data_IF_086657122612
#
_entry.id   IF_086657122612
#
_cell.length_a   1.000
_cell.length_b   1.000
_cell.length_c   1.000
_cell.angle_alpha   90.00
_cell.angle_beta   90.00
_cell.angle_gamma   90.00
#
_symmetry.space_group_name_H-M   'P 1'
#
loop_
_entity.id
_entity.type
_entity.pdbx_description
1 polymer ?
#
# COMPACT_ATOMS: atom_id res chain seq x y z
N UNK A 1 -12.91 -17.61 -16.45
CA UNK A 1 -12.61 -16.10 -16.73
C UNK A 1 -12.29 -15.89 -17.71
N UNK A 2 -11.79 -14.56 -18.36
CA UNK A 2 -10.90 -14.88 -19.53
C UNK A 2 -9.92 -13.24 -18.78
N UNK A 3 -8.71 -13.40 -18.37
CA UNK A 3 -8.16 -12.96 -17.73
C UNK A 3 -6.72 -12.29 -18.63
N UNK A 4 -6.70 -10.75 -18.24
CA UNK A 4 -5.24 -10.05 -18.35
C UNK A 4 -4.33 -10.06 -17.86
N UNK A 5 -3.51 -10.82 -17.50
CA UNK A 5 -2.11 -10.08 -16.61
C UNK A 5 -1.31 -9.31 -17.38
N UNK A 6 -0.84 -8.67 -16.71
CA UNK A 6 0.61 -7.60 -16.54
C UNK A 6 1.59 -7.82 -15.57
N UNK A 7 2.41 -7.53 -15.80
CA UNK A 7 3.53 -7.97 -15.42
C UNK A 7 4.65 -6.74 -15.56
N UNK A 8 5.07 -5.73 -14.08
CA UNK A 8 6.20 -5.09 -14.23
C UNK A 8 7.75 -5.70 -14.12
N UNK A 9 8.52 -6.15 -15.19
CA UNK A 9 9.57 -6.47 -15.25
C UNK A 9 10.74 -5.53 -14.52
N UNK A 10 10.33 -4.54 -14.26
CA UNK A 10 11.49 -3.31 -13.48
C UNK A 10 11.01 -3.78 -12.22
N UNK A 11 10.15 -4.19 -11.85
CA UNK A 11 9.95 -4.83 -10.30
C UNK A 11 10.68 -5.72 -9.62
N UNK A 12 11.01 -5.71 -8.54
CA UNK A 12 11.60 -6.50 -7.40
C UNK A 12 12.34 -7.54 -7.92
N UNK A 13 11.58 -8.48 -7.43
CA UNK A 13 11.84 -10.09 -8.24
C UNK A 13 12.16 -10.65 -9.38
N UNK A 14 11.04 -9.72 -10.11
CA UNK A 14 11.18 -9.70 -12.12
C UNK A 14 12.01 -9.59 -12.34
N UNK A 15 13.11 -8.38 -11.91
CA UNK A 15 14.13 -8.22 -12.25
C UNK A 15 15.38 -9.17 -12.55
N UNK A 16 14.93 -10.33 -11.85
CA UNK A 16 15.97 -11.15 -11.79
C UNK A 16 15.32 -12.62 -12.56
N UNK A 17 14.14 -12.85 -12.74
CA UNK A 17 13.17 -13.32 -13.13
C UNK A 17 13.35 -14.15 -14.52
N UNK A 18 13.16 -15.47 -15.11
CA UNK A 18 13.01 -15.49 -16.66
C UNK A 18 11.51 -15.20 -16.67
N UNK A 19 11.26 -14.52 -17.21
CA UNK A 19 9.75 -13.65 -17.54
C UNK A 19 9.15 -14.79 -18.59
N UNK A 20 9.82 -15.22 -19.65
CA UNK A 20 9.28 -16.43 -20.44
C UNK A 20 8.90 -17.86 -19.79
N UNK A 21 9.56 -17.90 -19.00
CA UNK A 21 9.38 -19.21 -17.87
C UNK A 21 8.28 -18.93 -17.29
N UNK A 22 8.30 -17.90 -16.58
CA UNK A 22 7.23 -17.45 -15.74
C UNK A 22 5.88 -17.55 -16.51
N UNK A 23 5.71 -16.24 -17.81
CA UNK A 23 4.51 -16.02 -18.53
C UNK A 23 4.00 -17.50 -18.86
N UNK A 24 4.91 -18.72 -19.36
CA UNK A 24 4.36 -19.78 -19.40
C UNK A 24 3.89 -20.86 -18.09
N UNK A 25 4.58 -20.50 -16.97
CA UNK A 25 3.79 -21.23 -15.56
C UNK A 25 2.55 -20.57 -15.46
N UNK A 26 2.10 -19.35 -15.49
CA UNK A 26 0.94 -18.40 -15.53
C UNK A 26 -0.10 -19.24 -16.45
N UNK A 27 0.35 -19.32 -17.58
CA UNK A 27 -0.37 -19.44 -18.77
C UNK A 27 -0.85 -21.51 -18.75
N UNK A 28 -0.32 -21.88 -18.18
CA UNK A 28 0.17 -23.42 -17.51
C UNK A 28 -1.02 -23.22 -16.51
N UNK A 29 -1.31 -22.67 -15.48
CA UNK A 29 -1.86 -22.49 -14.32
C UNK A 29 -3.97 -22.15 -14.81
N UNK A 30 -3.39 -21.11 -15.28
CA UNK A 30 -4.99 -20.34 -15.76
C UNK A 30 -5.38 -21.61 -16.72
N UNK A 31 -4.96 -22.04 -17.38
CA UNK A 31 -5.49 -22.23 -18.66
C UNK A 31 -5.89 -23.95 -18.02
N UNK A 32 -4.98 -24.92 -17.37
CA UNK A 32 -5.76 -25.87 -16.48
C UNK A 32 -6.48 -25.56 -15.74
N UNK A 33 -6.64 -24.45 -15.19
CA UNK A 33 -8.18 -24.21 -14.31
C UNK A 33 -9.76 -23.70 -15.21
N UNK A 34 -9.42 -23.94 -16.69
CA UNK A 34 -10.43 -23.72 -17.40
C UNK A 34 -10.42 -22.31 -17.79
N UNK A 35 -9.35 -21.58 -17.19
CA UNK A 35 -9.75 -19.69 -17.89
C UNK A 35 -8.56 -19.60 -18.97
N UNK A 36 -9.30 -18.80 -19.77
CA UNK A 36 -8.48 -17.72 -20.65
C UNK A 36 -7.82 -16.85 -20.56
N UNK A 37 -6.14 -17.13 -21.12
CA UNK A 37 -5.21 -15.81 -20.13
C UNK A 37 -4.94 -15.03 -21.60
N UNK A 38 -4.28 -13.61 -21.32
CA UNK A 38 -3.37 -12.83 -22.05
C UNK A 38 -2.24 -12.41 -20.86
N UNK A 39 -1.17 -12.56 -21.35
CA UNK A 39 -0.12 -12.07 -21.11
C UNK A 39 0.90 -10.94 -21.42
N UNK A 40 0.92 -9.99 -20.82
CA UNK A 40 1.49 -8.68 -21.43
C UNK A 40 2.82 -8.32 -19.91
N UNK A 41 4.34 -8.21 -20.35
CA UNK A 41 5.10 -8.17 -19.42
C UNK A 41 5.88 -6.44 -20.36
N UNK A 42 5.64 -5.58 -19.73
CA UNK A 42 5.97 -3.97 -19.71
C UNK A 42 7.29 -3.21 -18.58
N UNK A 43 7.32 -2.20 -19.22
CA UNK A 43 8.52 -1.59 -18.63
C UNK A 43 7.27 -0.84 -17.39
N UNK A 44 7.86 -0.43 -16.12
CA UNK A 44 7.42 0.18 -14.91
C UNK A 44 6.74 1.88 -15.74
N UNK A 45 7.21 2.27 -16.63
CA UNK A 45 6.44 3.45 -17.37
C UNK A 45 5.04 3.26 -18.12
N UNK A 46 5.12 1.95 -18.72
CA UNK A 46 4.01 1.59 -19.76
C UNK A 46 2.70 0.73 -18.20
N UNK A 47 3.34 0.43 -17.40
CA UNK A 47 2.36 -0.55 -16.11
C UNK A 47 0.89 0.61 -16.43
N UNK A 48 0.73 1.65 -16.65
CA UNK A 48 -0.57 2.88 -16.13
C UNK A 48 -1.57 2.22 -17.20
N UNK A 49 -0.68 2.40 -18.31
CA UNK A 49 -1.29 2.93 -19.64
C UNK A 49 -1.89 1.48 -19.91
N UNK A 50 -1.36 0.58 -20.07
CA UNK A 50 -1.54 -1.06 -20.31
C UNK A 50 -2.64 -1.05 -19.31
N UNK A 51 -2.43 -1.14 -18.26
CA UNK A 51 -3.63 -1.33 -17.09
C UNK A 51 -4.67 -0.67 -17.17
N UNK A 52 -5.17 0.85 -17.26
CA UNK A 52 -6.23 1.47 -18.18
C UNK A 52 -6.81 1.03 -19.68
N UNK A 53 -5.93 0.72 -20.28
CA UNK A 53 -6.02 0.17 -21.55
C UNK A 53 -7.01 -1.55 -21.50
N UNK A 54 -6.47 -2.41 -20.31
CA UNK A 54 -6.97 -3.34 -20.52
C UNK A 54 -8.30 -3.38 -19.44
N UNK A 55 -8.49 -2.76 -17.75
CA UNK A 55 -9.31 -2.48 -17.90
C UNK A 55 -10.46 -1.54 -18.53
N UNK A 56 -10.24 -0.80 -19.49
CA UNK A 56 -11.19 -0.42 -20.72
C UNK A 56 -11.46 -1.08 -21.36
N UNK A 57 -11.54 -2.70 -21.58
CA UNK A 57 -12.02 -3.34 -22.49
C UNK A 57 -12.96 -4.35 -21.66
N UNK A 58 -14.08 -4.52 -22.41
CA UNK A 58 -15.47 -4.91 -22.42
C UNK A 58 -15.56 -6.29 -22.16
N UNK A 59 -14.30 -7.19 -22.73
CA UNK A 59 -14.13 -8.66 -22.70
C UNK A 59 -13.68 -9.41 -22.18
N UNK A 60 -12.78 -8.89 -20.82
CA UNK A 60 -12.42 -9.04 -19.46
C UNK A 60 -13.03 -9.44 -18.50
N UNK A 61 -12.94 -10.68 -18.24
CA UNK A 61 -13.33 -10.42 -16.43
C UNK A 61 -12.74 -10.20 -15.10
N UNK A 62 -11.03 -10.32 -15.57
CA UNK A 62 -10.53 -10.08 -14.48
C UNK A 62 -8.93 -9.37 -15.09
N UNK A 63 -8.15 -8.78 -14.05
CA UNK A 63 -6.78 -8.43 -14.54
C UNK A 63 -6.42 -9.59 -13.89
N UNK A 64 -4.65 -9.27 -13.93
CA UNK A 64 -3.53 -9.86 -12.62
C UNK A 64 -2.52 -8.92 -12.70
N UNK A 65 -2.11 -8.06 -11.73
CA UNK A 65 -1.02 -7.03 -11.75
C UNK A 65 -0.05 -7.81 -10.94
N UNK A 66 1.21 -7.81 -11.69
CA UNK A 66 2.14 -8.49 -10.97
C UNK A 66 3.34 -7.25 -10.72
N UNK A 67 3.75 -6.77 -9.60
CA UNK A 67 5.23 -6.21 -9.19
C UNK A 67 5.10 -5.67 -7.93
N UNK A 68 5.68 -4.50 -7.81
CA UNK A 68 6.30 -4.03 -6.26
C UNK A 68 5.12 -3.02 -5.52
N UNK A 69 5.02 -3.30 -4.56
CA UNK A 69 3.68 -2.07 -3.73
C UNK A 69 3.39 -0.78 -4.54
N UNK A 70 3.80 -0.16 -4.93
CA UNK A 70 3.62 0.67 -5.76
C UNK A 70 2.83 0.48 -7.83
N UNK A 71 3.48 -0.45 -7.85
CA UNK A 71 2.48 -1.34 -9.01
C UNK A 71 1.51 -1.78 -8.58
N UNK A 72 1.43 -1.84 -7.23
CA UNK A 72 -0.41 -3.11 -6.89
C UNK A 72 -1.15 -2.08 -6.45
N UNK A 73 -0.54 -0.86 -5.98
CA UNK A 73 -1.54 0.40 -5.67
C UNK A 73 -2.02 0.84 -6.88
N UNK A 74 -1.10 1.38 -7.75
CA UNK A 74 -1.49 2.15 -9.37
C UNK A 74 -2.85 1.18 -9.74
N UNK A 75 -2.17 -0.57 -9.94
CA UNK A 75 -3.62 -1.27 -10.45
C UNK A 75 -4.85 -1.21 -9.76
N UNK A 76 -4.78 -1.38 -8.22
CA UNK A 76 -5.82 -1.37 -7.37
C UNK A 76 -6.75 -0.07 -7.93
N UNK A 77 -6.25 1.06 -7.85
CA UNK A 77 -6.75 1.91 -8.33
C UNK A 77 -7.35 2.65 -9.32
N UNK A 78 -6.94 1.84 -10.78
CA UNK A 78 -7.48 1.39 -11.82
C UNK A 78 -8.80 0.74 -12.17
N UNK A 79 -8.41 -0.28 -11.11
CA UNK A 79 -9.55 -1.55 -10.84
C UNK A 79 -10.87 -0.92 -10.38
N UNK A 80 -10.59 -0.25 -9.03
CA UNK A 80 -11.88 0.19 -8.14
C UNK A 80 -12.47 1.38 -8.93
N UNK A 81 -11.86 2.08 -10.00
CA UNK A 81 -12.58 2.91 -10.94
C UNK A 81 -13.38 2.35 -11.95
N UNK A 82 -13.16 1.18 -12.66
CA UNK A 82 -13.50 0.24 -13.37
C UNK A 82 -14.53 -1.08 -13.27
N UNK A 83 -14.40 -1.43 -11.58
CA UNK A 83 -15.01 -2.45 -11.16
C UNK A 83 -13.91 -3.36 -11.76
N UNK A 84 -13.46 -3.09 -12.04
CA UNK A 84 -12.31 -4.68 -12.75
C UNK A 84 -11.76 -5.55 -11.35
N UNK A 85 -12.05 -6.67 -11.60
CA UNK A 85 -11.68 -7.52 -10.25
C UNK A 85 -10.32 -7.98 -10.71
N UNK A 86 -9.28 -7.52 -9.36
CA UNK A 86 -7.80 -7.38 -9.40
C UNK A 86 -7.18 -8.31 -8.62
N UNK A 87 -6.47 -9.60 -9.50
CA UNK A 87 -5.28 -10.03 -8.77
C UNK A 87 -3.86 -9.70 -8.71
N UNK A 88 -3.25 -10.07 -7.81
CA UNK A 88 -1.72 -9.36 -7.55
C UNK A 88 -1.04 -10.66 -7.30
N UNK A 89 0.05 -10.50 -7.92
CA UNK A 89 1.37 -10.86 -7.81
C UNK A 89 2.79 -10.38 -7.04
N UNK A 90 3.08 -10.53 -6.03
CA UNK A 90 3.88 -10.05 -4.86
C UNK A 90 5.14 -10.23 -5.54
N UNK A 91 5.64 -9.34 -6.21
CA UNK A 91 7.12 -9.52 -7.20
C UNK A 91 8.01 -8.17 -6.46
N UNK A 92 7.65 -7.38 -5.40
CA UNK A 92 8.33 -6.32 -4.47
C UNK A 92 9.07 -7.41 -3.34
N UNK A 93 9.47 -5.95 -2.35
CA UNK A 93 10.06 -6.29 -1.23
C UNK A 93 9.11 -6.37 0.18
N UNK A 94 7.91 -5.55 0.17
CA UNK A 94 7.03 -5.04 1.57
C UNK A 94 5.97 -6.26 0.77
N UNK A 95 5.42 -6.04 -0.58
CA UNK A 95 3.95 -7.05 -0.40
C UNK A 95 3.20 -6.76 0.62
N UNK A 96 2.71 -5.41 0.50
CA UNK A 96 1.83 -5.46 1.91
C UNK A 96 0.42 -5.80 1.96
N UNK A 97 -0.23 -5.48 0.83
CA UNK A 97 -1.33 -5.66 0.26
C UNK A 97 -1.62 -7.69 -0.34
N UNK A 98 -0.35 -7.52 -0.39
CA UNK A 98 -0.41 -9.88 -0.77
C UNK A 98 -0.21 -10.36 0.54
N UNK A 99 0.39 -9.56 1.62
CA UNK A 99 0.44 -10.37 3.08
C UNK A 99 -0.91 -10.26 3.99
N UNK A 100 -1.69 -9.42 3.40
CA UNK A 100 -3.18 -8.87 3.99
C UNK A 100 -4.30 -9.49 3.61
N UNK A 101 -3.93 -10.40 1.89
CA UNK A 101 -4.48 -11.17 1.57
C UNK A 101 -4.12 -12.68 1.50
N UNK A 102 -3.26 -12.85 2.56
CA UNK A 102 -2.50 -14.38 2.81
C UNK A 102 -1.75 -14.89 1.50
N UNK A 103 -2.08 -14.25 0.69
CA UNK A 103 -1.17 -14.76 -0.81
C UNK A 103 0.36 -15.59 -0.53
N UNK A 104 0.67 -16.22 -1.25
CA UNK A 104 2.04 -16.91 -1.09
C UNK A 104 2.93 -15.41 -1.38
N UNK A 105 4.30 -15.65 -0.86
CA UNK A 105 5.34 -14.76 -1.42
C UNK A 105 6.43 -15.08 -2.27
N UNK A 106 6.22 -16.81 -2.38
CA UNK A 106 7.03 -17.19 -4.06
C UNK A 106 5.82 -16.73 -4.83
N UNK A 107 6.27 -15.98 -6.29
CA UNK A 107 5.65 -15.44 -7.14
C UNK A 107 5.46 -16.69 -7.83
N UNK A 108 6.26 -18.22 -8.09
CA UNK A 108 5.96 -19.40 -8.82
C UNK A 108 4.58 -20.03 -8.11
N UNK A 109 4.21 -19.50 -6.89
CA UNK A 109 2.78 -20.51 -6.53
C UNK A 109 1.49 -19.66 -6.62
N UNK A 110 1.89 -18.08 -6.81
CA UNK A 110 0.74 -17.37 -6.97
C UNK A 110 0.13 -17.95 -8.20
N UNK A 111 0.55 -17.86 -9.46
CA UNK A 111 -0.69 -18.27 -10.50
C UNK A 111 -2.25 -19.35 -9.83
N UNK A 112 -0.99 -20.67 -9.76
CA UNK A 112 -2.25 -21.78 -9.07
C UNK A 112 -3.21 -21.16 -8.28
N UNK A 113 -2.84 -20.39 -6.84
CA UNK A 113 -3.69 -20.02 -6.09
C UNK A 113 -5.24 -18.69 -6.96
N UNK A 114 -4.40 -17.83 -7.65
CA UNK A 114 -5.08 -17.14 -8.50
C UNK A 114 -6.26 -17.68 -9.22
N UNK A 115 -5.38 -18.79 -10.22
CA UNK A 115 -5.98 -19.76 -10.96
C UNK A 115 -7.82 -20.34 -10.35
N UNK A 116 -7.47 -20.75 -9.18
CA UNK A 116 -8.51 -21.61 -8.37
C UNK A 116 -9.23 -20.77 -7.09
N UNK A 117 -8.85 -19.64 -7.69
CA UNK A 117 -9.21 -18.39 -6.61
C UNK A 117 -11.27 -18.28 -6.66
N UNK A 118 -11.44 -16.96 -5.67
CA UNK A 118 -12.68 -16.59 -5.76
C UNK A 118 -12.23 -15.12 -6.04
N UNK A 119 -13.39 -14.07 -6.68
CA UNK A 119 -13.73 -12.92 -6.30
C UNK A 119 -14.17 -12.59 -4.73
N UNK A 120 -13.84 -11.34 -3.84
CA UNK A 120 -14.09 -11.18 -2.82
C UNK A 120 -13.89 -9.61 -3.19
N UNK A 121 -15.46 -9.05 -2.19
CA UNK A 121 -15.51 -7.81 -2.13
C UNK A 121 -14.27 -6.34 -1.42
N UNK A 122 -13.47 -6.26 -1.02
CA UNK A 122 -12.67 -5.20 -0.20
C UNK A 122 -12.83 -4.01 -0.09
N UNK A 123 -12.28 -3.57 0.84
CA UNK A 123 -12.37 -2.11 1.15
C UNK A 123 -11.28 -1.20 0.61
N UNK A 124 -11.52 0.06 -0.29
CA UNK A 124 -10.27 0.77 -0.39
C UNK A 124 -10.16 2.07 -0.11
N UNK A 125 -9.15 2.97 0.47
CA UNK A 125 -9.08 4.16 0.61
C UNK A 125 -9.00 5.60 0.01
N UNK A 126 -9.43 6.44 -0.23
CA UNK A 126 -8.73 7.21 -1.13
C UNK A 126 -8.39 8.71 -0.32
N UNK A 127 -7.90 9.57 -1.02
CA UNK A 127 -7.02 10.65 -0.35
C UNK A 127 -7.53 11.88 -1.70
N UNK A 128 -8.50 12.81 -1.32
CA UNK A 128 -8.43 13.55 -2.79
C UNK A 128 -9.44 13.08 -4.05
N UNK A 129 -9.78 11.99 -3.79
CA UNK A 129 -9.86 11.45 -4.53
C UNK A 129 -8.94 10.19 -5.74
N UNK A 130 -7.56 10.54 -4.99
CA UNK A 130 -6.85 9.04 -5.21
C UNK A 130 -6.49 7.96 -4.43
N UNK A 131 -7.23 7.16 -4.72
CA UNK A 131 -6.88 5.71 -4.33
C UNK A 131 -5.82 5.61 -3.49
N UNK A 132 -5.92 4.54 -2.11
CA UNK A 132 -4.83 4.03 -1.61
C UNK A 132 -5.36 2.79 -1.01
N UNK A 133 -4.58 1.20 -1.63
CA UNK A 133 -4.91 0.08 -0.75
C UNK A 133 -3.84 -0.79 0.73
N UNK A 134 -3.23 0.65 1.17
CA UNK A 134 -2.55 0.69 2.39
C UNK A 134 -2.62 1.96 3.41
N UNK A 135 -1.88 3.42 2.98
CA UNK A 135 -2.02 4.37 3.95
C UNK A 135 -1.82 5.49 3.30
N UNK A 136 -2.39 6.64 3.41
CA UNK A 136 -2.14 8.24 3.68
C UNK A 136 -1.33 8.07 4.76
N UNK A 137 -0.12 8.91 4.56
CA UNK A 137 0.79 9.79 6.27
C UNK A 137 1.44 11.03 5.81
N UNK A 138 1.93 11.51 6.84
CA UNK A 138 2.19 13.12 6.98
C UNK A 138 3.21 12.97 8.20
N UNK A 139 4.63 13.51 8.21
CA UNK A 139 5.30 14.04 9.22
C UNK A 139 6.56 13.30 9.42
N UNK A 140 6.55 12.16 10.37
CA UNK A 140 8.01 11.45 10.43
C UNK A 140 7.89 10.67 8.91
N UNK A 141 6.92 9.88 8.72
CA UNK A 141 6.69 8.87 7.53
C UNK A 141 7.11 9.77 6.39
N UNK A 142 6.62 11.10 5.42
CA UNK A 142 6.97 11.73 4.95
C UNK A 142 8.52 12.02 4.47
N UNK A 143 9.08 12.37 5.59
CA UNK A 143 9.92 12.88 6.00
C UNK A 143 11.03 11.71 5.80
N UNK A 144 11.31 9.92 6.20
CA UNK A 144 11.09 9.37 6.06
C UNK A 144 11.64 8.10 4.18
N UNK A 145 10.37 8.69 4.06
CA UNK A 145 10.19 8.22 2.30
C UNK A 145 11.06 9.67 1.18
N UNK A 146 10.90 10.68 1.83
CA UNK A 146 11.98 11.89 0.98
C UNK A 146 13.27 11.56 1.08
N UNK A 147 13.63 11.06 2.12
CA UNK A 147 15.28 11.00 2.70
C UNK A 147 15.83 9.43 1.61
N UNK A 148 14.47 8.58 1.52
CA UNK A 148 14.88 7.58 0.81
C UNK A 148 15.19 7.78 -0.43
N UNK A 149 14.65 8.52 -0.99
CA UNK A 149 14.52 9.10 -2.46
C UNK A 149 15.58 9.92 -2.69
N UNK A 150 16.16 10.76 -1.81
CA UNK A 150 17.26 11.66 -1.79
C UNK A 150 18.65 10.67 -2.44
N UNK A 151 18.34 9.52 -1.59
CA UNK A 151 20.09 8.53 -2.38
C UNK A 151 20.02 7.71 -3.18
N UNK A 152 18.79 7.61 -4.25
CA UNK A 152 18.39 6.67 -5.02
C UNK A 152 19.68 7.21 -6.27
N UNK A 153 19.78 8.28 -5.57
CA UNK A 153 21.05 9.31 -6.75
C UNK A 153 22.58 9.81 -6.32
N UNK A 154 22.85 8.77 -4.77
CA UNK A 154 24.29 8.96 -4.49
C UNK A 154 25.10 7.53 -5.17
N UNK A 155 26.56 7.61 -5.43
CA UNK A 155 27.41 6.86 -5.36
C UNK A 155 27.15 5.78 -4.03
N UNK A 156 27.96 4.67 -3.97
CA UNK A 156 27.64 3.17 -3.12
C UNK A 156 28.23 3.43 -1.74
N UNK A 157 29.23 4.20 -1.43
CA UNK A 157 30.00 4.83 -0.32
C UNK A 157 29.24 5.98 0.49
N UNK A 158 28.78 7.22 -0.66
CA UNK A 158 28.11 8.15 -0.24
C UNK A 158 26.64 7.73 0.36
N UNK A 159 26.36 6.55 0.52
CA UNK A 159 24.93 6.31 0.33
C UNK A 159 24.86 5.86 2.23
N UNK A 160 26.05 5.31 2.60
CA UNK A 160 25.49 4.83 3.81
C UNK A 160 25.89 5.94 4.62
N UNK A 161 26.64 7.08 4.24
CA UNK A 161 27.24 8.26 5.46
C UNK A 161 26.23 9.20 5.28
N UNK A 162 25.05 9.00 4.10
CA UNK A 162 24.19 9.98 4.16
C UNK A 162 22.85 9.77 4.52
N UNK A 163 22.72 8.31 4.25
CA UNK A 163 21.45 7.09 5.01
C UNK A 163 21.54 7.63 6.61
N UNK A 164 22.78 7.52 6.97
CA UNK A 164 23.04 8.11 8.74
C UNK A 164 22.87 9.07 8.96
N UNK A 165 23.23 10.52 8.22
CA UNK A 165 22.91 11.51 8.18
C UNK A 165 21.57 12.42 8.33
N UNK A 166 20.63 11.30 7.44
CA UNK A 166 19.40 11.54 7.55
C UNK A 166 18.74 11.02 8.46
N UNK A 167 18.35 9.73 8.54
CA UNK A 167 17.94 8.80 10.08
C UNK A 167 18.57 9.86 11.13
N UNK A 168 19.79 9.98 11.59
CA UNK A 168 19.98 10.98 12.57
C UNK A 168 18.58 12.22 12.53
N UNK A 169 19.53 13.47 11.44
CA UNK A 169 18.15 14.35 11.18
C UNK A 169 16.53 14.31 11.29
N UNK A 170 16.00 12.63 10.83
CA UNK A 170 14.69 12.60 11.16
C UNK A 170 14.55 12.40 12.69
N UNK A 171 15.32 11.92 13.83
CA UNK A 171 15.48 11.03 15.25
C UNK A 171 15.46 12.39 15.93
N UNK A 172 16.50 13.35 15.67
CA UNK A 172 17.06 14.98 16.26
C UNK A 172 15.93 16.06 16.13
N UNK A 173 15.79 16.11 14.96
CA UNK A 173 14.62 16.89 14.63
C UNK A 173 13.46 16.50 14.13
N UNK A 174 12.38 15.97 14.65
CA UNK A 174 11.43 15.72 14.80
C UNK A 174 9.92 16.56 13.82
N UNK A 175 9.22 16.15 13.30
CA UNK A 175 8.53 17.53 12.58
C UNK A 175 7.28 17.67 13.71
N UNK A 176 7.05 19.06 14.08
CA UNK A 176 5.98 19.53 14.79
C UNK A 176 5.28 20.65 13.70
N UNK A 177 3.95 19.89 13.69
CA UNK A 177 2.98 20.88 12.83
C UNK A 177 1.48 20.54 13.38
N UNK A 178 0.89 21.54 13.23
CA UNK A 178 -0.47 22.15 13.76
C UNK A 178 -1.38 21.18 12.85
N UNK A 179 -2.42 20.85 13.09
CA UNK A 179 -3.56 20.12 12.30
C UNK A 179 -4.47 20.51 13.06
N UNK A 180 -6.04 20.61 12.11
CA UNK A 180 -7.11 20.85 12.59
C UNK A 180 -7.69 19.36 11.74
N UNK A 181 -8.59 18.70 12.68
CA UNK A 181 -9.17 17.32 11.88
C UNK A 181 -10.90 17.12 12.27
N UNK A 182 -12.22 16.68 11.29
CA UNK A 182 -12.81 16.08 11.08
C UNK A 182 -12.99 14.84 11.18
N UNK A 183 -13.38 14.06 11.96
CA UNK A 183 -13.20 12.11 11.85
C UNK A 183 -14.97 12.48 12.45
N UNK A 184 -15.62 11.93 11.35
CA UNK A 184 -17.10 11.35 11.60
C UNK A 184 -17.36 12.61 12.46
N UNK A 185 -17.33 13.56 12.27
CA UNK A 185 -17.75 14.84 12.92
C UNK A 185 -17.05 15.23 14.39
N UNK A 186 -15.91 13.84 14.46
CA UNK A 186 -15.31 14.71 16.05
C UNK A 186 -14.57 15.96 15.44
N UNK A 187 -14.71 16.83 15.98
CA UNK A 187 -13.45 17.91 15.33
C UNK A 187 -12.28 18.28 16.75
N UNK A 188 -11.15 18.52 16.30
CA UNK A 188 -10.17 18.58 16.89
C UNK A 188 -9.06 19.68 16.07
N UNK A 189 -8.63 20.23 17.36
CA UNK A 189 -7.46 20.54 16.66
C UNK A 189 -5.87 20.35 17.63
N UNK A 190 -5.06 20.10 17.14
CA UNK A 190 -3.66 19.54 17.87
C UNK A 190 -2.36 19.85 16.92
N UNK A 191 -1.06 19.72 18.06
CA UNK A 191 0.20 19.36 17.11
C UNK A 191 0.80 18.21 17.36
N UNK A 192 1.66 17.37 15.65
CA UNK A 192 1.51 16.48 16.06
C UNK A 192 2.98 16.58 15.10
N UNK A 193 3.83 14.94 15.41
CA UNK A 193 4.84 14.92 14.52
C UNK A 193 4.16 13.81 13.27
N UNK A 194 3.09 13.05 13.39
CA UNK A 194 3.23 12.23 12.48
C UNK A 194 1.40 12.07 12.32
N UNK A 195 0.96 12.10 11.15
CA UNK A 195 -0.21 11.50 10.86
C UNK A 195 -0.09 10.10 10.19
N UNK A 196 -1.12 8.88 10.58
CA UNK A 196 -1.62 7.91 9.35
C UNK A 196 -3.00 7.48 9.03
N UNK A 197 -3.38 7.25 8.11
CA UNK A 197 -4.48 6.79 7.89
C UNK A 197 -4.34 5.78 7.04
N UNK A 198 -4.51 4.81 7.58
CA UNK A 198 -4.78 3.26 6.27
C UNK A 198 -5.94 2.98 6.38
N UNK A 199 -6.43 2.52 4.97
CA UNK A 199 -6.80 1.61 4.67
C UNK A 199 -7.27 0.30 5.27
N UNK A 200 -8.36 0.18 6.17
CA UNK A 200 -8.81 -0.54 7.49
C UNK A 200 -7.37 -0.91 8.59
N UNK A 201 -7.70 -1.08 9.72
CA UNK A 201 -6.86 -1.04 10.81
C UNK A 201 -5.51 -1.80 10.66
N UNK A 202 -4.36 -0.98 10.90
CA UNK A 202 -3.14 -1.96 10.97
C UNK A 202 -3.12 -3.09 11.51
N UNK A 203 -2.58 -4.45 11.36
CA UNK A 203 -2.49 -5.60 12.14
C UNK A 203 -1.62 -5.83 13.55
N UNK A 204 -1.11 -6.55 13.78
CA UNK A 204 0.17 -6.45 14.82
C UNK A 204 1.59 -6.87 14.64
N UNK A 205 1.49 -6.45 13.52
CA UNK A 205 3.15 -7.20 12.69
C UNK A 205 3.69 -6.05 12.48
N UNK A 206 4.98 -5.70 12.42
CA UNK A 206 5.88 -5.34 12.38
C UNK A 206 6.43 -4.37 11.16
N UNK A 207 5.64 -5.01 10.00
CA UNK A 207 5.14 -4.18 8.74
C UNK A 207 3.86 -3.42 8.60
N UNK A 208 3.56 -3.06 9.53
CA UNK A 208 2.19 -2.51 9.77
C UNK A 208 0.96 -2.85 8.51
N UNK A 209 0.63 -3.94 7.80
CA UNK A 209 -0.69 -4.09 6.83
C UNK A 209 -2.14 -4.44 8.06
N UNK A 210 -2.68 -4.08 6.72
CA UNK A 210 -4.05 -4.67 7.95
C UNK A 210 -4.44 -6.29 7.59
N UNK A 211 -4.64 -6.62 8.84
CA UNK A 211 -5.22 -8.43 8.31
C UNK A 211 -6.53 -8.36 8.00
N UNK A 212 -7.52 -7.42 8.23
CA UNK A 212 -8.83 -7.96 7.48
C UNK A 212 -9.12 -6.02 6.51
N UNK A 213 -9.53 -6.41 5.55
CA UNK A 213 -9.34 -5.79 4.41
C UNK A 213 -11.02 -5.39 4.03
N UNK A 214 -12.09 -5.65 4.57
CA UNK A 214 -13.27 -5.57 4.98
C UNK A 214 -14.03 -5.25 6.09
N UNK A 215 -13.41 -4.48 7.08
CA UNK A 215 -13.67 -3.96 8.13
C UNK A 215 -14.43 -2.59 8.17
N UNK A 216 -14.64 -1.94 6.76
CA UNK A 216 -15.71 -0.65 6.45
C UNK A 216 -15.11 0.28 7.43
N UNK A 217 -13.60 0.63 7.59
CA UNK A 217 -13.52 1.90 8.53
C UNK A 217 -11.97 1.96 7.86
N UNK A 218 -11.57 3.70 8.24
CA UNK A 218 -10.47 3.92 8.26
C UNK A 218 -9.63 3.75 9.61
N UNK A 219 -8.29 3.34 9.56
CA UNK A 219 -7.79 3.53 11.02
C UNK A 219 -7.10 5.08 10.83
N UNK A 220 -7.31 5.79 11.75
CA UNK A 220 -6.79 7.44 11.97
C UNK A 220 -5.37 7.49 13.03
N UNK A 221 -4.42 7.06 12.64
CA UNK A 221 -3.51 7.31 13.95
C UNK A 221 -2.64 8.39 13.78
N UNK A 222 -2.33 9.48 15.29
CA UNK A 222 -2.07 10.68 15.78
C UNK A 222 -0.58 10.07 16.32
N UNK A 223 0.45 11.18 16.39
CA UNK A 223 1.61 10.95 17.35
C UNK A 223 1.81 12.35 17.82
N UNK A 224 1.75 12.57 19.52
CA UNK A 224 1.72 14.04 19.49
C UNK A 224 3.52 14.69 18.97
N UNK A 225 3.81 15.69 19.62
CA UNK A 225 4.98 16.25 19.45
C UNK A 225 5.95 15.40 19.66
N UNK A 226 7.00 14.88 19.09
CA UNK A 226 7.93 13.83 19.53
C UNK A 226 9.48 14.45 19.98
N UNK A 227 10.34 14.01 20.94
CA UNK A 227 11.00 14.21 21.37
C UNK A 227 12.23 12.87 20.66
N UNK A 228 13.72 13.33 20.46
CA UNK A 228 14.11 12.28 19.43
C UNK A 228 14.40 11.09 20.52
N UNK A 229 14.14 11.29 21.93
CA UNK A 229 13.64 9.79 22.59
C UNK A 229 12.92 9.30 22.68
N UNK A 230 11.52 10.28 21.72
CA UNK A 230 10.59 9.80 21.51
C UNK A 230 10.39 9.02 20.13
N UNK A 231 10.75 9.36 19.33
CA UNK A 231 10.80 9.06 17.68
C UNK A 231 11.42 7.94 17.90
N UNK A 232 12.58 7.57 19.04
CA UNK A 232 13.60 6.30 19.11
C UNK A 232 12.67 5.12 19.57
N UNK A 233 11.82 5.31 20.79
CA UNK A 233 10.98 4.97 21.79
C UNK A 233 9.61 4.10 20.25
N UNK A 234 9.45 5.08 19.58
CA UNK A 234 8.10 4.67 18.99
C UNK A 234 8.43 3.60 17.46
N UNK A 235 9.96 4.29 17.04
CA UNK A 235 11.20 2.94 15.84
C UNK A 235 10.85 1.64 16.84
N UNK A 236 10.87 1.90 18.07
CA UNK A 236 11.46 0.24 18.54
C UNK A 236 9.77 -0.29 18.79
N UNK A 237 9.16 0.47 19.30
CA UNK A 237 7.54 -0.15 19.31
C UNK A 237 7.24 -0.90 17.87
N UNK A 238 7.57 -0.33 16.84
CA UNK A 238 7.23 -0.63 15.29
C UNK A 238 8.11 -1.93 14.89
N UNK A 239 9.49 -1.90 15.32
CA UNK A 239 10.10 -2.95 14.91
C UNK A 239 9.74 -4.24 16.13
N UNK A 240 8.69 -3.99 17.02
CA UNK A 240 8.40 -5.23 17.91
C UNK A 240 7.11 -5.63 18.04
N UNK A 241 6.19 -5.11 16.61
CA UNK A 241 4.77 -5.08 15.88
C UNK A 241 4.48 -4.71 17.01
N UNK A 242 4.39 -3.51 17.89
CA UNK A 242 3.39 -2.87 18.80
C UNK A 242 2.87 -0.86 18.42
N UNK A 243 2.49 -1.01 17.32
CA UNK A 243 2.54 0.13 16.77
C UNK A 243 1.50 0.42 17.57
N UNK A 244 0.15 -0.53 17.46
CA UNK A 244 -1.29 0.38 18.13
C UNK A 244 -1.18 0.31 19.38
N UNK A 245 -0.43 -0.42 20.00
CA UNK A 245 -0.14 -0.55 21.54
C UNK A 245 0.79 0.34 22.23
N UNK A 246 1.65 1.07 21.29
CA UNK A 246 2.28 2.05 21.67
C UNK A 246 1.41 3.70 22.28
N UNK A 247 2.09 3.95 23.39
CA UNK A 247 1.43 5.05 24.77
C UNK A 247 1.69 5.79 23.82
N UNK A 248 2.57 6.58 22.61
CA UNK A 248 2.96 7.44 21.69
C UNK A 248 1.92 7.78 20.49
N UNK A 249 0.98 6.95 20.32
CA UNK A 249 0.02 6.56 19.11
C UNK A 249 -1.32 7.07 19.99
N UNK A 250 -2.20 7.86 19.13
CA UNK A 250 -3.86 7.86 19.36
C UNK A 250 -4.20 7.45 18.13
N UNK A 251 -5.09 6.07 18.39
CA UNK A 251 -5.81 5.50 17.07
C UNK A 251 -7.27 5.89 17.29
N UNK A 252 -8.02 6.50 15.97
CA UNK A 252 -9.25 6.37 15.84
C UNK A 252 -9.66 5.35 15.22
N UNK A 253 -11.36 5.01 14.79
CA UNK A 253 -11.56 4.46 13.78
C UNK A 253 -12.64 5.20 13.32
N UNK A 254 -12.56 5.93 11.57
CA UNK A 254 -13.63 6.29 10.75
C UNK A 254 -13.69 6.19 9.19
N UNK A 255 -15.17 6.48 9.24
CA UNK A 255 -15.65 6.25 7.88
C UNK A 255 -14.93 7.49 7.08
N UNK A 256 -14.96 8.83 7.16
CA UNK A 256 -14.35 9.73 6.57
C UNK A 256 -13.23 10.44 7.76
N UNK A 257 -12.21 11.11 7.21
CA UNK A 257 -11.14 12.44 7.73
C UNK A 257 -11.17 13.35 7.09
N UNK A 258 -11.15 14.17 7.48
CA UNK A 258 -11.01 15.60 6.57
C UNK A 258 -9.90 16.67 7.57
N UNK A 259 -8.55 16.67 6.81
CA UNK A 259 -7.54 17.21 7.60
C UNK A 259 -7.32 18.75 6.76
N UNK A 260 -7.25 19.85 8.07
CA UNK A 260 -6.83 21.09 7.59
C UNK A 260 -5.43 21.36 8.14
N UNK A 261 -4.33 22.00 7.30
CA UNK A 261 -3.53 22.35 7.80
C UNK A 261 -3.20 23.97 7.37
N UNK A 262 -3.21 25.05 9.26
CA UNK A 262 -4.00 25.97 9.55
C UNK A 262 -2.46 26.72 8.85
N UNK A 263 -1.59 26.17 8.87
CA UNK A 263 0.00 27.42 8.84
C UNK A 263 0.47 26.36 7.60
N UNK A 264 0.23 26.85 6.74
CA UNK A 264 0.65 25.61 5.81
C UNK A 264 1.21 27.02 4.58
N UNK A 265 2.42 27.39 4.63
CA UNK A 265 3.31 28.19 4.57
C UNK A 265 3.85 27.85 2.63
N UNK A 266 3.82 26.87 2.77
CA UNK A 266 5.13 26.13 2.70
C UNK A 266 4.47 24.64 1.64
N UNK A 267 4.92 24.27 0.17
CA UNK A 267 4.51 22.92 -0.63
C UNK A 267 4.79 21.71 0.64
N UNK A 268 3.76 21.19 1.12
CA UNK A 268 3.52 20.33 2.22
C UNK A 268 3.37 18.99 1.33
N UNK A 269 4.27 18.05 1.55
CA UNK A 269 4.24 16.15 1.04
C UNK A 269 3.66 15.67 2.16
N UNK A 270 2.91 14.59 1.48
CA UNK A 270 1.70 13.48 2.21
C UNK A 270 2.42 12.26 1.61
N UNK A 271 2.14 11.06 2.09
CA UNK A 271 2.96 9.81 1.34
C UNK A 271 2.07 9.05 0.88
N UNK A 272 1.17 8.50 0.20
CA UNK A 272 0.03 7.98 -0.46
C UNK A 272 0.72 6.12 -1.21
N UNK A 273 0.76 4.88 -0.21
CA UNK A 273 1.24 4.04 -0.65
C UNK A 273 3.02 4.10 -0.83
N UNK A 274 3.27 4.78 0.08
CA UNK A 274 5.08 4.85 0.00
C UNK A 274 5.58 6.30 -1.11
N UNK A 275 4.89 6.79 -2.34
CA UNK A 275 4.67 7.65 -2.94
C UNK A 275 4.67 9.07 -2.72
N UNK A 276 5.77 10.13 -2.74
CA UNK A 276 5.38 11.42 -1.89
C UNK A 276 4.67 12.46 -3.42
N UNK A 277 3.84 12.81 -2.25
CA UNK A 277 2.59 13.30 -3.30
C UNK A 277 2.50 14.77 -2.53
N UNK A 278 2.26 16.04 -3.51
CA UNK A 278 2.08 17.45 -3.00
C UNK A 278 0.93 17.47 -1.83
N UNK A 279 0.68 18.05 -1.42
CA UNK A 279 -0.41 18.45 -0.66
C UNK A 279 -0.89 20.62 -1.17
N UNK A 280 -1.58 20.99 -2.09
CA UNK A 280 -1.66 22.33 -2.64
C UNK A 280 -2.92 22.64 -1.99
N UNK A 281 -3.81 21.91 -1.27
CA UNK A 281 -5.14 23.19 -0.58
C UNK A 281 -4.81 23.17 0.74
N UNK A 282 -4.03 22.76 1.12
CA UNK A 282 -3.94 22.98 2.69
C UNK A 282 -5.16 21.97 3.31
N UNK A 283 -5.71 21.63 2.73
CA UNK A 283 -7.04 20.55 3.03
C UNK A 283 -6.79 19.25 2.28
N UNK A 284 -6.54 18.21 2.74
CA UNK A 284 -6.86 16.91 2.48
C UNK A 284 -8.63 16.07 2.88
N UNK A 285 -9.10 15.44 2.18
CA UNK A 285 -10.27 14.75 2.34
C UNK A 285 -9.82 13.02 2.03
N UNK A 286 -10.41 12.66 3.19
CA UNK A 286 -9.66 10.83 3.09
C UNK A 286 -11.35 10.18 3.33
N UNK A 287 -11.28 9.29 2.66
CA UNK A 287 -12.83 8.53 2.62
C UNK A 287 -12.31 6.91 2.60
N UNK A 288 -13.04 5.73 3.29
CA UNK A 288 -12.96 4.23 2.93
C UNK A 288 -14.39 4.63 2.11
N UNK A 289 -13.44 2.82 1.11
CA UNK A 289 -14.89 2.69 0.01
C UNK A 289 -15.19 1.12 0.43
N UNK A 290 -16.12 1.17 1.46
CA UNK A 290 -16.39 -0.35 1.68
C UNK A 290 -17.42 -1.38 0.44
N UNK A 291 -15.86 -1.98 0.53
CA UNK A 291 -16.69 -3.13 -0.27
C UNK A 291 -16.79 -2.58 -2.63
N UNK A 292 -15.83 -2.03 -2.32
CA UNK A 292 -16.07 -1.26 -3.54
C UNK A 292 -14.88 -1.38 -4.45
N UNK A 293 -13.86 -1.86 -3.94
CA UNK A 293 -12.47 -3.09 -4.32
C UNK A 293 -12.64 -4.38 -4.67
N UNK A 294 -12.70 -5.25 -6.10
CA UNK A 294 -12.77 -6.38 -6.51
C UNK A 294 -11.54 -7.11 -6.05
N UNK A 295 -11.14 -8.06 -5.41
CA UNK A 295 -9.95 -8.90 -5.37
C UNK A 295 -10.21 -10.12 -5.79
N UNK A 296 -9.21 -10.73 -6.78
CA UNK A 296 -9.11 -12.27 -6.94
C UNK A 296 -7.94 -12.64 -5.87
N UNK A 297 -8.60 -13.46 -4.94
CA UNK A 297 -8.10 -14.12 -4.16
C UNK A 297 -8.55 -15.35 -4.12
N UNK A 298 -6.99 -16.96 -3.31
CA UNK A 298 -6.75 -17.78 -3.41
C UNK A 298 -8.13 -18.44 -2.23
N UNK A 299 -8.39 -19.85 -2.73
CA UNK A 299 -9.73 -20.18 -2.58
C UNK A 299 -9.35 -20.55 -0.95
N UNK A 300 -9.92 -20.15 0.23
CA UNK A 300 -9.18 -21.16 1.64
C UNK A 300 -9.51 -22.25 1.79
N UNK A 301 -8.92 -22.86 1.34
CA UNK A 301 -8.76 -24.30 1.97
C UNK A 301 -8.96 -24.04 3.10
N UNK A 302 -9.97 -24.68 4.28
CA UNK A 302 -10.00 -24.77 5.49
C UNK A 302 -8.41 -25.41 5.76
N UNK A 303 -7.68 -24.86 6.56
CA UNK A 303 -6.82 -25.63 7.18
C UNK A 303 -7.35 -25.86 9.19
N UNK A 304 -8.55 -26.35 8.43
CA UNK A 304 -9.17 -27.42 9.67
C UNK A 304 -8.63 -28.83 9.53
N UNK A 305 -7.22 -28.81 9.84
CA UNK A 305 -6.91 -30.87 9.80
C UNK A 305 -5.41 -30.18 9.53
N UNK A 306 -4.04 -30.24 10.06
CA UNK A 306 -3.10 -30.40 10.89
C UNK A 306 -2.52 -30.06 12.45
N UNK A 307 -3.08 -30.53 13.17
CA UNK A 307 -2.62 -30.83 14.49
C UNK A 307 -2.50 -32.18 14.75
N UNK A 308 -1.43 -32.45 14.32
CA UNK A 308 -0.50 -33.71 15.02
C UNK A 308 0.98 -33.14 15.11
#
# INVERSE_FOLDING_TARGET
LKVKAIFNRDGGTFRTTDMDAYSRKVEEDFRAAGHEIEIAVVGANEMRDTLETACGRGDLDAIVAGGGDGTISAAAGVAWKTGMPLGIVPAGTMNLVARSLKLPLDIWKVPEVLANGRIIDADIGSADGRAFVHQFSMGLHARMVRYRQSYRFASRLGKISASTRAAIGVIFNPPDFEIEFDADGHRERRHVSAISVSNNHFGHDTLMYAEDLTSGHLGFYTAPPLSPAGVAKLSFDILRGKFRSSTLITEMSALTVDLHFPKMDRKINCVIDGELVPIRSGRVALRVHPGELKLLVGSQESNAGKTV
#
